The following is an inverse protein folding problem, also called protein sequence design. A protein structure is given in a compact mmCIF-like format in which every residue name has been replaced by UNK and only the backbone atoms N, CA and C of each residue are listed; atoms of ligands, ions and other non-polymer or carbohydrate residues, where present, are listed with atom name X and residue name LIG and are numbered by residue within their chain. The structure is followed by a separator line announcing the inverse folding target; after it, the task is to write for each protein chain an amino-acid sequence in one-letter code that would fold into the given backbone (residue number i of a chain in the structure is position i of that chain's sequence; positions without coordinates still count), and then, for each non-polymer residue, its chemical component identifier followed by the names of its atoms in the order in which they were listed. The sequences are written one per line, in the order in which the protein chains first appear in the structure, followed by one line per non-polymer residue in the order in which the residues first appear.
data_IF_093048031668
#
_entry.id   IF_093048031668
#
_cell.length_a   1.000
_cell.length_b   1.000
_cell.length_c   1.000
_cell.angle_alpha   90.00
_cell.angle_beta   90.00
_cell.angle_gamma   90.00
#
_symmetry.space_group_name_H-M   'P 1'
#
loop_
_entity.id
_entity.type
_entity.pdbx_description
1 polymer ?
#
# COMPACT_ATOMS: atom_id res chain seq x y z
N UNK A 1 -47.36 -2.40 -21.34
CA UNK A 1 -46.35 -2.29 -21.98
C UNK A 1 -45.23 -1.17 -21.75
N UNK A 2 -45.78 -0.05 -21.97
CA UNK A 2 -44.82 1.08 -21.23
C UNK A 2 -45.03 1.21 -19.78
N UNK A 3 -45.22 0.64 -18.84
CA UNK A 3 -45.12 0.60 -17.41
C UNK A 3 -43.67 -0.70 -17.16
N UNK A 4 -43.91 -1.74 -18.05
CA UNK A 4 -43.19 -2.79 -17.54
C UNK A 4 -42.03 -2.14 -18.00
N UNK A 5 -41.30 -1.46 -18.98
CA UNK A 5 -40.27 -0.75 -19.87
C UNK A 5 -40.13 0.28 -18.44
N UNK A 6 -40.80 1.08 -17.98
CA UNK A 6 -40.44 1.99 -16.61
C UNK A 6 -39.75 1.40 -15.48
N UNK A 7 -39.86 -0.01 -14.97
CA UNK A 7 -39.25 -0.66 -13.98
C UNK A 7 -38.66 -1.36 -14.69
N UNK A 8 -37.94 -1.98 -15.77
CA UNK A 8 -37.08 -2.05 -16.41
C UNK A 8 -35.62 -1.21 -16.46
N UNK A 9 -36.16 0.00 -16.63
CA UNK A 9 -34.84 1.18 -16.85
C UNK A 9 -34.56 1.34 -15.17
N UNK A 10 -35.90 1.73 -14.15
CA UNK A 10 -35.52 1.69 -12.92
C UNK A 10 -34.51 1.13 -11.91
N UNK A 11 -34.15 -0.42 -12.66
CA UNK A 11 -33.48 -1.29 -12.09
C UNK A 11 -31.91 -1.39 -12.51
N UNK A 12 -32.10 -0.92 -13.62
CA UNK A 12 -30.91 -0.88 -14.56
C UNK A 12 -30.36 0.48 -14.01
N UNK A 13 -30.43 1.43 -13.57
CA UNK A 13 -30.09 2.64 -12.98
C UNK A 13 -29.77 2.20 -11.81
N UNK A 14 -29.54 1.07 -11.03
CA UNK A 14 -28.84 1.03 -10.05
C UNK A 14 -28.03 0.50 -9.46
N UNK A 15 -27.06 -0.53 -10.82
CA UNK A 15 -26.26 -1.24 -11.41
C UNK A 15 -24.93 -0.70 -11.02
N UNK A 16 -24.59 -0.60 -9.60
CA UNK A 16 -23.35 0.24 -9.69
C UNK A 16 -22.23 -1.36 -9.47
N UNK A 17 -21.61 -1.04 -10.54
CA UNK A 17 -20.13 -2.14 -10.59
C UNK A 17 -19.03 -1.79 -9.32
N UNK A 18 -18.75 -2.34 -8.58
CA UNK A 18 -17.88 -2.34 -7.94
C UNK A 18 -16.34 -3.07 -7.94
N UNK A 19 -15.48 -2.88 -8.45
CA UNK A 19 -13.90 -3.04 -8.97
C UNK A 19 -13.29 -3.44 -7.58
N UNK A 20 -13.41 -4.70 -7.18
CA UNK A 20 -12.33 -5.61 -6.13
C UNK A 20 -11.27 -5.34 -7.01
N UNK A 21 -10.14 -5.30 -6.49
CA UNK A 21 -8.61 -5.93 -6.82
C UNK A 21 -7.95 -6.48 -5.69
N UNK A 22 -6.77 -7.19 -5.58
CA UNK A 22 -6.25 -7.65 -4.38
C UNK A 22 -4.60 -6.61 -4.78
N UNK A 23 -4.16 -6.01 -3.79
CA UNK A 23 -3.44 -4.84 -3.49
C UNK A 23 -1.93 -5.61 -2.71
N UNK A 24 -0.73 -5.71 -2.48
CA UNK A 24 -0.40 -5.87 -1.45
C UNK A 24 -0.03 -4.76 -0.89
N UNK A 25 -0.60 -4.56 0.35
CA UNK A 25 -0.26 -3.48 1.31
C UNK A 25 0.43 -3.56 2.33
N UNK A 26 1.36 -2.78 2.75
CA UNK A 26 2.55 -2.49 3.29
C UNK A 26 2.10 -2.09 4.98
N UNK A 27 2.18 -2.56 5.96
CA UNK A 27 1.44 -1.95 7.21
C UNK A 27 2.62 -2.12 8.46
N UNK A 28 2.90 -1.21 9.49
CA UNK A 28 3.64 -1.06 10.16
C UNK A 28 3.41 -1.65 11.38
N UNK A 29 3.72 -2.82 11.52
CA UNK A 29 3.76 -3.81 12.63
C UNK A 29 4.41 -3.99 13.81
N UNK A 30 3.85 -4.49 14.77
CA UNK A 30 4.74 -4.49 16.49
C UNK A 30 5.25 -6.09 15.99
N UNK A 31 6.24 -6.23 16.60
CA UNK A 31 6.67 -7.53 16.99
C UNK A 31 6.62 -7.89 18.65
N UNK A 32 6.09 -7.07 19.08
CA UNK A 32 6.06 -7.16 20.21
C UNK A 32 5.07 -8.40 20.85
N UNK A 33 5.42 -9.27 21.99
CA UNK A 33 5.26 -10.04 22.80
C UNK A 33 5.15 -11.50 20.94
N UNK A 34 6.10 -11.43 19.97
CA UNK A 34 6.16 -12.53 19.46
C UNK A 34 7.59 -13.54 19.08
N UNK A 35 7.54 -15.15 18.89
CA UNK A 35 8.87 -15.71 19.56
C UNK A 35 10.26 -14.72 18.58
N UNK A 36 10.12 -13.83 17.98
CA UNK A 36 11.17 -12.71 17.19
C UNK A 36 11.36 -11.56 18.33
N UNK A 37 10.89 -11.17 19.28
CA UNK A 37 10.78 -10.13 20.11
C UNK A 37 12.36 -10.37 20.73
N UNK A 38 13.09 -9.43 19.98
CA UNK A 38 14.12 -9.33 20.00
C UNK A 38 15.42 -9.47 18.76
N UNK A 39 14.78 -9.59 18.33
CA UNK A 39 15.82 -9.06 16.41
C UNK A 39 14.98 -7.91 16.28
N UNK A 40 16.28 -7.08 15.75
CA UNK A 40 16.01 -5.24 15.29
C UNK A 40 15.21 -5.76 14.16
N UNK A 41 14.36 -5.48 13.64
CA UNK A 41 13.58 -5.57 12.00
C UNK A 41 14.90 -4.72 11.37
N UNK A 42 15.58 -5.87 10.88
CA UNK A 42 17.09 -5.33 9.62
C UNK A 42 16.80 -4.44 8.67
N UNK A 43 15.28 -4.88 8.26
CA UNK A 43 14.65 -3.86 7.12
C UNK A 43 14.23 -2.39 7.75
N UNK A 44 14.40 -2.25 8.68
CA UNK A 44 13.07 -1.01 9.38
C UNK A 44 14.19 -0.16 10.48
N UNK A 45 15.36 -0.21 10.53
CA UNK A 45 16.13 -0.15 11.88
C UNK A 45 15.60 0.48 13.15
N UNK A 46 14.24 -0.49 12.94
CA UNK A 46 13.66 0.10 14.97
C UNK A 46 13.30 -1.12 15.67
N UNK A 47 13.59 -1.35 16.88
CA UNK A 47 13.85 -2.77 17.59
C UNK A 47 12.23 -3.07 17.49
N UNK A 48 11.95 -4.31 17.28
CA UNK A 48 10.14 -4.54 17.48
C UNK A 48 9.54 -4.04 16.52
N UNK A 49 9.81 -3.24 15.43
CA UNK A 49 8.90 -2.92 14.73
C UNK A 49 9.21 -3.47 13.43
N UNK A 50 8.37 -3.70 12.46
CA UNK A 50 8.91 -4.40 10.70
C UNK A 50 7.44 -3.19 10.09
N UNK A 51 7.71 -3.03 8.84
CA UNK A 51 7.18 -3.18 7.64
C UNK A 51 6.98 -4.13 6.62
N UNK A 52 5.51 -4.77 7.09
CA UNK A 52 5.31 -6.27 6.52
C UNK A 52 3.64 -6.03 5.49
N UNK A 53 4.08 -6.25 4.55
CA UNK A 53 2.69 -6.97 3.49
C UNK A 53 2.23 -7.89 4.05
N UNK A 54 0.78 -7.75 3.26
CA UNK A 54 -0.09 -8.26 3.00
C UNK A 54 -1.04 -7.83 2.01
N UNK A 55 -1.42 -8.86 1.21
CA UNK A 55 -2.64 -8.92 0.51
C UNK A 55 -3.85 -8.12 0.48
N UNK A 56 -4.21 -7.21 -0.15
CA UNK A 56 -5.87 -7.15 0.66
C UNK A 56 -6.49 -6.63 -0.29
N UNK A 57 -8.07 -6.76 -0.34
CA UNK A 57 -9.12 -7.08 -1.38
C UNK A 57 -9.49 -5.34 -1.06
N UNK A 58 -9.23 -4.58 -1.66
CA UNK A 58 -9.07 -2.96 -1.76
C UNK A 58 -10.28 -2.65 -3.12
N UNK A 59 -11.69 -2.02 -2.40
CA UNK A 59 -12.61 -1.18 -3.20
C UNK A 59 -12.84 0.15 -2.71
N UNK A 60 -12.59 1.12 -3.85
CA UNK A 60 -12.27 2.76 -3.30
C UNK A 60 -11.83 3.50 -3.92
N UNK A 61 -11.62 4.15 -4.53
CA UNK A 61 -10.94 5.32 -5.10
C UNK A 61 -9.10 5.06 -4.67
N UNK A 62 -8.74 5.06 -5.77
CA UNK A 62 -6.93 4.75 -5.61
C UNK A 62 -6.13 5.74 -6.59
N UNK A 63 -5.24 6.61 -5.38
CA UNK A 63 -4.68 5.87 -4.69
C UNK A 63 -4.85 5.61 -2.93
N UNK A 64 -6.08 6.51 -2.56
CA UNK A 64 -6.69 6.64 -1.19
C UNK A 64 -6.50 5.88 -0.67
N UNK A 65 -7.66 4.64 -1.14
CA UNK A 65 -7.74 3.50 -0.40
C UNK A 65 -6.97 2.81 0.00
N UNK A 66 -5.43 2.74 -0.45
CA UNK A 66 -4.27 1.80 -0.27
C UNK A 66 -3.67 2.60 0.75
N UNK A 67 -3.53 3.72 0.70
CA UNK A 67 -2.98 4.40 1.99
C UNK A 67 -4.00 4.74 3.24
N UNK A 68 -5.40 4.72 3.16
CA UNK A 68 -6.23 4.17 4.35
C UNK A 68 -5.95 3.14 4.69
N UNK A 69 -5.91 1.76 3.96
CA UNK A 69 -5.36 0.18 4.10
C UNK A 69 -4.32 0.23 5.26
N UNK A 70 -2.84 0.80 4.75
CA UNK A 70 -1.99 0.80 5.64
C UNK A 70 -2.45 0.87 7.50
N UNK A 71 -3.72 1.89 7.99
CA UNK A 71 -3.74 2.23 9.24
C UNK A 71 -4.24 1.25 9.67
N UNK A 72 -5.43 0.20 9.10
CA UNK A 72 -6.26 -1.10 9.05
C UNK A 72 -5.88 -2.06 10.10
N UNK A 73 -6.33 -2.39 10.59
CA UNK A 73 -6.05 -3.72 12.24
C UNK A 73 -5.64 -4.87 11.32
N UNK A 74 -4.29 -4.96 12.14
CA UNK A 74 -3.72 -6.29 11.73
C UNK A 74 -3.74 -7.43 12.53
N UNK A 75 -4.27 -8.33 12.86
CA UNK A 75 -3.56 -9.45 13.68
C UNK A 75 -2.93 -10.10 13.38
N UNK A 76 -2.08 -10.37 14.21
CA UNK A 76 -0.99 -11.77 13.73
C UNK A 76 -1.56 -13.23 14.14
N UNK A 77 -1.59 -14.45 12.99
CA UNK A 77 -1.89 -15.10 13.19
C UNK A 77 -1.60 -16.16 14.24
N UNK A 78 -2.59 -16.52 15.11
CA UNK A 78 -2.17 -17.32 16.42
C UNK A 78 -1.79 -18.71 16.10
N UNK A 79 -1.59 -19.38 16.15
CA UNK A 79 -1.82 -21.45 16.60
C UNK A 79 -2.41 -21.86 18.11
N UNK A 80 -2.70 -20.98 18.21
CA UNK A 80 -3.85 -21.38 19.01
C UNK A 80 -3.37 -20.88 20.98
N UNK A 81 -2.42 -20.67 21.43
CA UNK A 81 -1.65 -20.50 22.62
C UNK A 81 -1.44 -18.37 22.87
N UNK A 82 -1.59 -17.74 21.89
CA UNK A 82 -1.69 -16.13 21.93
C UNK A 82 -2.52 -16.01 21.77
N UNK A 83 -3.16 -14.71 22.61
CA UNK A 83 -4.00 -13.94 22.29
C UNK A 83 -3.35 -12.73 21.28
N UNK A 84 -4.88 -12.95 20.10
CA UNK A 84 -4.49 -12.37 18.43
C UNK A 84 -4.72 -10.80 19.27
N UNK A 85 -3.72 -10.37 19.55
CA UNK A 85 -3.31 -8.96 19.56
C UNK A 85 -3.15 -8.08 18.35
N UNK A 86 -3.80 -6.48 18.34
CA UNK A 86 -3.55 -5.88 17.64
C UNK A 86 -2.17 -5.81 17.34
N UNK A 87 -1.23 -5.41 16.27
CA UNK A 87 -0.32 -5.84 16.04
C UNK A 87 0.19 -4.19 14.91
N UNK A 88 -0.74 -3.65 14.38
CA UNK A 88 -0.76 -2.50 13.88
C UNK A 88 -0.40 -1.46 14.98
N UNK A 89 0.91 -0.83 14.52
CA UNK A 89 1.31 0.31 15.24
C UNK A 89 0.58 1.25 14.85
N UNK A 90 -0.37 1.92 14.11
CA UNK A 90 -1.07 3.25 13.88
C UNK A 90 -2.50 2.66 14.98
N UNK A 91 -2.76 1.73 14.77
CA UNK A 91 -3.78 1.29 15.63
C UNK A 91 -3.79 1.54 17.21
N UNK A 92 -2.65 0.84 17.42
CA UNK A 92 -2.10 0.60 18.84
C UNK A 92 -1.98 1.97 19.52
N UNK A 93 -1.25 2.82 18.64
CA UNK A 93 -1.32 4.17 19.32
C UNK A 93 -2.24 5.07 19.29
N UNK A 94 -3.59 4.86 18.53
CA UNK A 94 -4.84 5.41 18.12
C UNK A 94 -4.18 6.58 17.00
N UNK A 95 -3.23 6.73 15.94
CA UNK A 95 -2.72 7.68 14.84
C UNK A 95 -3.83 6.93 13.64
N UNK A 96 -5.04 8.05 13.51
CA UNK A 96 -5.74 7.95 12.26
C UNK A 96 -4.98 8.47 10.74
N UNK A 97 -5.23 7.63 10.00
CA UNK A 97 -4.49 8.26 8.20
C UNK A 97 -5.33 8.63 7.49
N UNK A 98 -4.84 9.69 7.31
CA UNK A 98 -6.28 10.19 5.62
C UNK A 98 -5.43 11.23 4.81
N UNK A 99 -5.92 10.03 3.71
CA UNK A 99 -5.39 10.94 2.57
C UNK A 99 -6.38 11.00 1.91
N UNK A 100 -6.01 12.42 1.42
CA UNK A 100 -6.60 13.88 0.13
C UNK A 100 -5.67 13.70 -1.39
N UNK A 101 -6.46 13.23 -2.45
CA UNK A 101 -5.83 13.32 -3.87
C UNK A 101 -6.20 14.51 -4.25
N UNK A 102 -5.47 15.97 -4.66
CA UNK A 102 -5.76 17.33 -5.47
C UNK A 102 -4.76 17.49 -6.65
N UNK A 103 -5.03 18.45 -6.98
CA UNK A 103 -4.09 19.00 -8.22
C UNK A 103 -2.85 18.66 -8.07
N UNK A 104 -2.09 19.06 -6.84
CA UNK A 104 -0.61 19.00 -6.58
C UNK A 104 -0.10 17.89 -6.17
N UNK A 105 -1.05 16.69 -5.77
CA UNK A 105 -0.83 15.07 -5.72
C UNK A 105 -1.43 15.05 -4.37
N UNK A 106 -0.66 13.47 -4.20
CA UNK A 106 -1.61 12.84 -2.79
C UNK A 106 -1.15 13.23 -1.56
N UNK A 107 -1.75 14.11 -0.81
CA UNK A 107 -1.34 14.69 0.17
C UNK A 107 -1.93 13.57 2.01
N UNK A 108 -0.95 12.96 2.29
CA UNK A 108 -1.14 11.89 3.45
C UNK A 108 -1.62 13.31 4.65
N UNK A 109 -2.30 12.77 5.40
CA UNK A 109 -2.14 13.67 7.12
C UNK A 109 -2.22 12.32 7.91
N UNK A 110 -1.09 12.56 9.42
CA UNK A 110 -1.50 11.82 10.07
C UNK A 110 -2.14 12.75 11.07
N UNK A 111 -2.86 12.25 11.70
CA UNK A 111 -4.11 12.60 12.80
C UNK A 111 -3.28 12.04 14.09
N UNK A 112 -2.74 12.81 15.10
CA UNK A 112 -2.07 12.66 16.60
C UNK A 112 -3.15 13.19 17.31
N UNK A 113 -4.49 13.46 17.35
CA UNK A 113 -5.75 14.22 18.23
C UNK A 113 -5.87 13.16 19.17
N UNK A 114 -5.20 11.94 19.08
CA UNK A 114 -6.26 11.06 20.16
C UNK A 114 -5.23 9.75 19.92
N UNK A 115 -3.94 10.46 20.05
CA UNK A 115 -2.89 9.63 20.38
C UNK A 115 -3.07 8.82 21.83
N UNK A 116 -2.85 7.71 22.17
CA UNK A 116 -2.01 7.13 23.42
C UNK A 116 -1.06 6.42 23.34
N UNK A 117 -0.89 6.61 24.48
CA UNK A 117 1.09 5.68 24.30
C UNK A 117 0.61 4.48 25.40
N UNK A 118 0.55 3.02 24.80
CA UNK A 118 0.62 2.36 25.72
C UNK A 118 1.77 2.17 26.31
N UNK A 119 1.20 1.39 27.90
CA UNK A 119 2.62 1.33 28.88
C UNK A 119 3.55 0.39 28.13
N UNK A 120 3.29 -1.16 27.83
CA UNK A 120 3.95 -2.26 27.36
C UNK A 120 4.52 -2.05 25.86
N UNK A 121 4.50 -1.11 24.92
CA UNK A 121 5.16 -0.84 23.42
C UNK A 121 6.24 -0.23 23.97
N UNK A 122 7.55 -1.12 23.45
CA UNK A 122 8.66 -0.74 22.99
C UNK A 122 9.02 0.03 22.10
N UNK A 123 8.41 0.25 20.86
CA UNK A 123 8.21 0.81 19.85
C UNK A 123 7.52 2.08 19.71
N UNK A 124 8.74 3.38 20.28
CA UNK A 124 8.01 4.64 20.03
C UNK A 124 7.06 5.10 19.21
N UNK A 125 5.86 6.05 19.27
CA UNK A 125 5.21 6.46 18.63
C UNK A 125 5.71 7.48 17.11
N UNK A 126 7.08 7.94 17.64
CA UNK A 126 7.90 8.60 16.07
C UNK A 126 8.43 7.49 15.61
N UNK A 127 8.50 6.13 15.53
CA UNK A 127 9.55 5.40 14.96
C UNK A 127 7.91 4.65 14.59
N UNK A 128 6.81 4.62 15.39
CA UNK A 128 5.69 3.97 14.23
C UNK A 128 5.64 4.65 13.07
N UNK A 129 5.64 6.27 13.07
CA UNK A 129 4.95 6.88 12.10
C UNK A 129 6.31 6.81 11.51
N UNK A 130 7.21 6.70 11.88
CA UNK A 130 8.36 6.29 10.35
C UNK A 130 7.94 5.44 9.60
N UNK A 131 7.91 4.48 10.54
CA UNK A 131 7.84 2.84 9.99
C UNK A 131 6.27 3.09 8.98
N UNK A 132 5.16 3.62 9.67
CA UNK A 132 4.32 3.94 8.67
C UNK A 132 4.43 4.68 6.83
N UNK A 133 5.24 5.69 7.26
CA UNK A 133 5.73 6.29 6.05
C UNK A 133 6.35 5.77 4.75
N UNK A 134 7.15 4.75 5.71
CA UNK A 134 8.04 3.73 5.10
C UNK A 134 6.88 2.71 4.28
N UNK A 135 5.76 2.08 4.97
CA UNK A 135 4.83 1.40 4.58
C UNK A 135 4.10 2.00 3.02
N UNK A 136 3.61 3.04 3.93
CA UNK A 136 2.96 4.09 2.40
C UNK A 136 3.80 3.76 0.83
N UNK A 137 5.09 3.96 1.13
CA UNK A 137 5.70 4.30 -0.12
C UNK A 137 6.00 3.16 -0.43
N UNK A 138 6.49 1.61 0.04
CA UNK A 138 6.28 0.42 -0.75
C UNK A 138 4.85 0.16 -0.96
N UNK A 139 3.73 0.98 -0.29
CA UNK A 139 2.48 0.54 -0.91
C UNK A 139 2.35 1.38 -2.07
N UNK A 140 2.24 2.58 -2.27
CA UNK A 140 2.31 3.38 -3.22
C UNK A 140 3.04 2.87 -4.45
N UNK A 141 4.25 2.53 -4.42
CA UNK A 141 5.45 2.45 -5.27
C UNK A 141 4.85 0.70 -6.03
N UNK A 142 4.01 -0.30 -5.01
CA UNK A 142 4.07 -1.65 -5.49
C UNK A 142 2.82 -1.44 -6.76
N UNK A 143 1.90 -0.18 -6.60
CA UNK A 143 0.76 0.34 -7.22
C UNK A 143 1.03 0.91 -8.47
N UNK A 144 2.08 1.92 -8.12
CA UNK A 144 2.96 2.79 -9.28
C UNK A 144 3.70 1.70 -9.78
N UNK A 145 4.64 0.85 -9.75
CA UNK A 145 4.66 0.09 -10.50
C UNK A 145 4.20 -0.89 -11.65
N UNK A 146 2.50 -1.27 -11.21
CA UNK A 146 1.65 -1.66 -11.88
C UNK A 146 0.79 -1.00 -12.54
N UNK A 147 0.62 0.00 -12.15
CA UNK A 147 -0.72 1.14 -12.40
C UNK A 147 -0.37 2.59 -12.76
N UNK A 148 0.54 3.09 -12.35
CA UNK A 148 0.73 4.17 -13.00
C UNK A 148 1.19 4.58 -14.39
N UNK A 149 0.85 5.99 -14.65
CA UNK A 149 1.55 5.98 -16.05
C UNK A 149 2.77 7.16 -15.91
N UNK A 150 1.99 7.98 -14.84
CA UNK A 150 2.56 9.37 -14.32
C UNK A 150 3.07 9.28 -12.85
N UNK A 151 4.34 9.38 -12.84
CA UNK A 151 5.01 10.04 -11.39
C UNK A 151 3.92 10.85 -10.72
N UNK A 152 4.03 9.90 -9.53
CA UNK A 152 2.62 10.50 -8.02
C UNK A 152 3.61 11.60 -7.22
N UNK A 153 3.14 12.71 -7.29
CA UNK A 153 3.83 13.24 -6.14
C UNK A 153 2.69 13.25 -4.79
N UNK A 154 3.87 13.20 -3.58
CA UNK A 154 3.17 12.81 -2.02
C UNK A 154 3.70 13.78 -1.13
N UNK A 155 2.72 13.87 -0.41
CA UNK A 155 3.23 14.95 0.73
C UNK A 155 2.64 14.46 2.34
N UNK A 156 3.25 14.64 2.84
CA UNK A 156 2.78 14.11 4.46
C UNK A 156 2.85 15.02 5.10
N UNK A 157 2.20 15.23 6.17
CA UNK A 157 1.66 16.16 6.67
C UNK A 157 1.22 15.68 8.14
N UNK A 158 1.51 15.77 9.42
CA UNK A 158 1.18 15.97 10.66
C UNK A 158 0.54 16.70 11.25
N UNK A 159 -0.45 16.19 11.69
CA UNK A 159 -1.59 17.44 12.19
C UNK A 159 -2.36 16.62 13.57
N UNK A 160 -3.35 17.40 14.70
CA UNK A 160 -3.38 17.15 15.71
C UNK A 160 -2.92 17.45 17.27
N UNK A 161 -1.98 17.93 17.25
CA UNK A 161 -0.20 18.68 17.34
C UNK A 161 -0.63 19.25 18.83
N UNK A 162 -0.19 18.67 20.26
CA UNK A 162 -0.40 19.70 21.39
C UNK A 162 0.95 19.61 22.12
N UNK A 163 1.46 21.03 22.82
CA UNK A 163 2.36 21.22 23.63
C UNK A 163 3.03 20.07 23.49
N UNK A 164 3.07 18.60 24.17
CA UNK A 164 3.63 18.17 24.45
C UNK A 164 3.82 17.30 22.76
N UNK A 165 3.80 17.31 22.10
CA UNK A 165 3.52 16.69 20.48
C UNK A 165 4.43 17.38 19.60
N UNK A 166 5.34 18.80 19.75
CA UNK A 166 5.01 19.51 18.65
C UNK A 166 6.38 19.09 17.65
N UNK A 167 7.33 18.49 18.28
CA UNK A 167 8.30 17.41 17.86
C UNK A 167 7.83 16.80 16.50
N UNK A 168 6.86 16.10 16.28
CA UNK A 168 6.38 15.35 15.34
C UNK A 168 6.39 16.25 14.03
N UNK A 169 5.86 17.16 14.49
CA UNK A 169 5.84 17.99 12.45
C UNK A 169 6.93 17.55 11.39
N UNK A 170 8.18 17.47 12.17
CA UNK A 170 9.41 17.42 11.60
C UNK A 170 9.45 15.66 10.87
N UNK A 171 8.71 15.16 10.84
CA UNK A 171 8.06 14.05 10.21
C UNK A 171 7.35 14.47 9.20
N UNK A 172 6.75 15.42 9.09
CA UNK A 172 6.16 15.90 7.47
C UNK A 172 7.27 16.03 6.65
N UNK A 173 6.70 15.41 5.12
CA UNK A 173 8.35 15.08 4.11
C UNK A 173 7.25 15.20 3.11
N UNK A 174 8.00 15.53 1.88
CA UNK A 174 7.47 15.48 0.25
C UNK A 174 8.33 14.41 -0.35
N UNK A 175 7.50 13.53 -1.11
CA UNK A 175 8.26 12.92 -2.04
C UNK A 175 7.77 12.34 -3.16
N UNK A 176 8.41 11.51 -4.15
CA UNK A 176 7.63 11.62 -5.56
C UNK A 176 8.22 9.99 -5.89
N UNK A 177 7.08 9.86 -6.08
CA UNK A 177 6.42 7.74 -6.48
C UNK A 177 6.63 8.04 -7.64
N UNK A 178 7.99 7.44 -8.20
CA UNK A 178 8.36 7.23 -10.01
C UNK A 178 7.78 6.06 -9.98
N UNK A 179 7.16 6.05 -11.62
CA UNK A 179 6.77 4.82 -12.71
C UNK A 179 7.91 4.54 -13.36
N UNK A 180 8.13 3.03 -13.16
CA UNK A 180 9.34 2.52 -13.81
C UNK A 180 9.42 2.67 -15.00
N UNK A 181 9.94 3.35 -15.65
CA UNK A 181 10.06 3.53 -17.21
C UNK A 181 10.36 2.03 -17.85
N UNK A 182 9.03 1.72 -18.26
CA UNK A 182 8.76 0.55 -19.49
C UNK A 182 9.82 0.73 -20.61
N UNK A 183 11.47 0.46 -20.66
CA UNK A 183 11.54 0.31 -21.69
C UNK A 183 11.04 -1.00 -23.05
N UNK A 184 10.46 -0.18 -24.26
CA UNK A 184 9.81 -1.51 -24.81
C UNK A 184 10.77 -2.59 -25.26
N UNK A 185 10.66 -3.95 -24.80
CA UNK A 185 10.81 -4.82 -25.23
C UNK A 185 11.07 -4.76 -27.26
N UNK A 186 12.16 -4.62 -27.38
CA UNK A 186 12.14 -5.22 -28.89
C UNK A 186 12.05 -6.37 -29.19
N UNK A 187 10.88 -7.06 -29.61
CA UNK A 187 10.98 -8.53 -30.12
C UNK A 187 11.52 -8.46 -31.58
N UNK A 188 13.03 -8.36 -31.37
CA UNK A 188 13.38 -8.70 -32.92
C UNK A 188 12.67 -9.82 -33.74
N UNK A 189 12.48 -9.64 -34.81
CA UNK A 189 11.93 -10.83 -35.51
C UNK A 189 12.56 -11.92 -36.09
N UNK A 190 12.17 -12.92 -35.34
CA UNK A 190 12.64 -14.53 -35.94
C UNK A 190 12.72 -13.73 -37.40
N UNK A 191 14.10 -14.59 -37.43
CA UNK A 191 14.21 -14.67 -38.83
C UNK A 191 14.12 -16.04 -39.26
N UNK A 192 13.21 -15.29 -40.71
CA UNK A 192 12.11 -16.43 -41.33
C UNK A 192 13.72 -17.57 -41.81
N UNK A 193 14.14 -18.04 -41.56
CA UNK A 193 15.36 -19.39 -42.50
C UNK A 193 14.66 -19.85 -43.47
N UNK A 194 14.84 -19.67 -44.07
CA UNK A 194 14.35 -19.89 -45.55
C UNK A 194 14.00 -21.73 -45.71
N UNK A 195 13.05 -21.92 -46.51
CA UNK A 195 13.27 -23.70 -46.51
C UNK A 195 14.30 -24.16 -47.78
N UNK A 196 14.74 -24.91 -47.85
CA UNK A 196 15.72 -25.75 -48.61
C UNK A 196 14.65 -26.13 -49.95
N UNK A 197 14.99 -25.23 -50.77
CA UNK A 197 14.18 -25.73 -51.97
C UNK A 197 15.02 -26.97 -52.66
N UNK A 198 14.31 -28.01 -53.34
CA UNK A 198 14.57 -29.61 -53.67
C UNK A 198 15.20 -29.18 -55.09
N UNK A 199 16.61 -29.74 -54.55
CA UNK A 199 16.87 -30.23 -56.70
C UNK A 199 18.14 -29.43 -57.62
N UNK A 200 18.95 -30.31 -56.86
CA UNK A 200 20.30 -30.77 -58.32
C UNK A 200 20.32 -32.00 -58.16
N UNK A 201 20.04 -32.43 -59.43
CA UNK A 201 20.88 -33.77 -59.31
C UNK A 201 21.78 -33.82 -60.50
N UNK A 202 22.88 -34.41 -60.27
CA UNK A 202 23.69 -35.20 -61.25
C UNK A 202 24.71 -35.55 -60.74
N UNK A 203 24.81 -37.05 -61.74
CA UNK A 203 25.84 -37.79 -61.57
C UNK A 203 27.28 -37.66 -62.11
N UNK A 204 27.89 -37.93 -61.95
CA UNK A 204 28.63 -39.20 -62.36
C UNK A 204 29.55 -39.33 -61.29
#
# INVERSE_FOLDING_TARGET
MLKTLTVLIATALTAFSSTKAVYPVWQPISLHGTDVDGVPGMESGVAFGVVMSRPMVLSGALPEALVCAVGLQHQMQSIGTYEEKEANLLVLYNISVQPTLNDKGLLIVFDLSKIVTPEDMEVGARDSIKLAVTAIKKTLQAYADAHLRKDLKCAISIEGLGLKNQSFRELGEQFVIKVPKIEPLIEEPEDEDELPTEGEIHKF
#
